data_IF_174185997361
#
_entry.id   IF_174185997361
#
_cell.length_a   1.000
_cell.length_b   1.000
_cell.length_c   1.000
_cell.angle_alpha   90.00
_cell.angle_beta   90.00
_cell.angle_gamma   90.00
#
_symmetry.space_group_name_H-M   'P 1'
#
loop_
_entity.id
_entity.type
_entity.pdbx_description
1 polymer ?
#
# COMPACT_ATOMS: atom_id res chain seq x y z
N UNK A 1 25.67 0.01 11.33
CA UNK A 1 25.50 1.12 10.22
C UNK A 1 26.70 2.55 10.53
N UNK A 2 27.02 2.78 9.83
CA UNK A 2 27.54 3.70 9.05
C UNK A 2 26.14 4.55 8.21
N UNK A 3 25.85 6.04 8.63
CA UNK A 3 24.96 6.57 7.89
C UNK A 3 24.88 7.35 6.65
N UNK A 4 26.41 7.46 5.99
CA UNK A 4 26.82 7.44 4.28
C UNK A 4 26.69 6.05 3.78
N UNK A 5 26.86 5.20 4.50
CA UNK A 5 26.77 3.84 3.66
C UNK A 5 25.04 3.46 3.70
N UNK A 6 24.50 4.14 4.56
CA UNK A 6 22.83 3.68 4.71
C UNK A 6 22.04 4.62 3.60
N UNK A 7 22.53 6.03 3.41
CA UNK A 7 22.20 6.43 2.48
C UNK A 7 22.87 5.78 0.70
N UNK A 8 24.57 5.59 0.44
CA UNK A 8 24.17 5.03 -0.71
C UNK A 8 23.31 4.03 -0.80
N UNK A 9 23.21 3.23 0.23
CA UNK A 9 22.60 1.96 -0.09
C UNK A 9 21.30 2.29 -0.45
N UNK A 10 20.50 3.12 0.15
CA UNK A 10 18.91 3.71 0.03
C UNK A 10 18.95 3.95 -1.67
N UNK A 11 19.62 5.10 -1.70
CA UNK A 11 19.84 5.83 -3.36
C UNK A 11 20.21 4.63 -4.01
N UNK A 12 20.78 3.47 -3.82
CA UNK A 12 20.97 2.52 -5.09
C UNK A 12 19.45 1.86 -5.31
N UNK A 13 19.01 1.65 -4.36
CA UNK A 13 17.55 0.72 -4.72
C UNK A 13 16.67 1.87 -5.36
N UNK A 14 16.61 3.36 -4.84
CA UNK A 14 15.69 4.57 -5.21
C UNK A 14 16.13 4.65 -6.57
N UNK A 15 17.21 4.28 -7.25
CA UNK A 15 17.54 3.91 -8.19
C UNK A 15 16.56 3.13 -9.04
N UNK A 16 16.26 2.15 -8.51
CA UNK A 16 15.57 1.23 -9.10
C UNK A 16 13.73 1.13 -8.90
N UNK A 17 13.26 2.89 -8.13
CA UNK A 17 11.75 2.71 -7.81
C UNK A 17 11.94 1.73 -6.82
N UNK A 18 12.70 1.11 -5.64
CA UNK A 18 12.37 0.65 -4.40
C UNK A 18 12.62 2.05 -3.23
N UNK A 19 11.75 2.42 -2.73
CA UNK A 19 11.42 3.04 -1.75
C UNK A 19 11.06 2.95 -0.54
N UNK A 20 10.07 1.70 -0.72
CA UNK A 20 9.14 1.59 0.43
C UNK A 20 9.79 -0.28 1.07
N UNK A 21 10.05 -0.11 2.24
CA UNK A 21 10.78 -0.93 2.92
C UNK A 21 9.97 -1.73 3.93
N UNK A 22 9.50 -3.12 4.45
CA UNK A 22 9.50 -4.03 5.53
C UNK A 22 10.85 -3.45 6.22
N UNK A 23 10.93 -4.06 7.51
CA UNK A 23 11.88 -3.86 8.23
C UNK A 23 12.70 -5.75 7.85
N UNK A 24 12.13 -6.68 7.30
CA UNK A 24 12.93 -7.64 7.14
C UNK A 24 13.53 -6.96 5.59
N UNK A 25 12.82 -6.29 4.65
CA UNK A 25 13.95 -6.06 3.45
C UNK A 25 15.02 -5.19 4.19
N UNK A 26 14.59 -3.93 4.90
CA UNK A 26 15.81 -3.65 5.44
C UNK A 26 17.23 -4.25 6.08
N UNK A 27 16.27 -5.62 6.96
CA UNK A 27 17.84 -6.22 7.47
C UNK A 27 18.54 -6.99 6.06
N UNK A 28 17.84 -7.03 4.85
CA UNK A 28 18.38 -7.34 3.54
C UNK A 28 19.85 -6.40 3.03
N UNK A 29 18.80 -5.41 3.08
CA UNK A 29 19.27 -4.07 2.50
C UNK A 29 21.46 -4.04 3.76
N UNK A 30 20.57 -4.25 4.77
CA UNK A 30 21.89 -3.76 5.71
C UNK A 30 22.13 -5.32 6.60
N UNK A 31 22.61 -6.18 5.09
CA UNK A 31 22.73 -7.63 5.63
C UNK A 31 23.98 -7.92 6.43
N UNK A 32 25.30 -6.94 6.60
CA UNK A 32 26.17 -6.94 7.34
C UNK A 32 26.24 -6.72 8.74
N UNK A 33 25.20 -5.78 8.96
CA UNK A 33 24.75 -5.58 10.35
C UNK A 33 24.63 -6.32 10.99
N UNK A 34 25.00 -6.48 12.24
CA UNK A 34 25.16 -7.57 13.74
C UNK A 34 23.18 -7.13 14.10
N UNK A 35 22.59 -8.05 14.42
CA UNK A 35 21.52 -7.85 14.51
C UNK A 35 20.93 -6.38 15.80
N UNK A 36 21.91 -5.95 16.80
CA UNK A 36 22.07 -4.98 17.30
C UNK A 36 22.29 -3.91 16.71
N UNK A 37 23.45 -3.56 16.03
CA UNK A 37 23.94 -2.64 15.41
C UNK A 37 22.54 -1.95 14.13
N UNK A 38 22.15 -2.96 13.92
CA UNK A 38 20.88 -2.86 12.66
C UNK A 38 19.67 -2.20 13.47
N UNK A 39 19.13 -2.24 14.51
CA UNK A 39 18.48 -1.79 15.55
C UNK A 39 18.60 -0.45 15.98
N UNK A 40 19.63 -0.53 16.06
CA UNK A 40 20.41 0.84 16.65
C UNK A 40 19.96 1.64 15.68
N UNK A 41 20.90 1.33 14.21
CA UNK A 41 20.95 2.02 13.26
C UNK A 41 19.43 2.54 12.71
N UNK A 42 18.91 1.79 12.43
CA UNK A 42 17.20 1.90 11.97
C UNK A 42 17.25 3.14 13.25
N UNK A 43 16.50 2.83 14.64
CA UNK A 43 16.57 3.82 15.05
C UNK A 43 16.96 5.15 15.04
N UNK A 44 18.18 5.57 14.43
CA UNK A 44 18.74 6.66 14.15
C UNK A 44 18.45 7.35 12.99
N UNK A 45 18.57 6.28 11.68
CA UNK A 45 17.58 6.93 10.77
C UNK A 45 16.59 7.02 9.95
N UNK A 46 15.49 6.83 11.32
CA UNK A 46 14.24 7.07 11.66
C UNK A 46 14.14 8.61 12.03
N UNK A 47 15.27 8.42 13.42
CA UNK A 47 15.02 10.35 14.23
C UNK A 47 15.90 11.07 13.56
N UNK A 48 16.83 10.84 12.51
CA UNK A 48 17.44 11.76 11.77
C UNK A 48 16.69 12.07 10.38
N UNK A 49 15.24 11.47 10.14
CA UNK A 49 14.27 11.72 9.13
C UNK A 49 14.80 11.35 7.58
N UNK A 50 16.28 10.48 7.20
CA UNK A 50 16.16 9.46 6.19
C UNK A 50 15.40 8.65 6.37
N UNK A 51 14.42 7.91 7.01
CA UNK A 51 13.61 7.09 6.92
C UNK A 51 12.38 7.45 7.40
N UNK A 52 11.29 7.43 6.84
CA UNK A 52 9.90 8.22 7.37
C UNK A 52 9.26 6.40 7.63
N UNK A 53 8.61 6.24 8.97
CA UNK A 53 8.08 5.58 10.01
C UNK A 53 6.66 5.14 9.68
N UNK A 54 6.20 4.65 7.89
CA UNK A 54 5.02 5.08 7.69
C UNK A 54 4.03 4.73 8.49
N UNK A 55 4.13 3.25 9.12
CA UNK A 55 3.55 2.71 10.16
C UNK A 55 4.19 1.56 10.63
N UNK A 56 4.14 0.91 11.38
CA UNK A 56 4.72 -0.38 12.32
C UNK A 56 5.23 -1.28 11.37
N UNK A 57 6.38 -1.13 11.33
CA UNK A 57 7.33 -2.44 10.42
C UNK A 57 7.34 -1.68 9.34
N UNK A 58 6.82 -0.99 8.81
CA UNK A 58 6.71 -0.40 7.24
C UNK A 58 7.68 1.12 7.42
N UNK A 59 8.31 1.02 6.44
CA UNK A 59 9.56 2.20 6.60
C UNK A 59 9.74 2.88 4.75
N UNK A 60 9.35 4.23 4.59
CA UNK A 60 9.80 4.86 3.27
C UNK A 60 11.07 5.77 3.32
N UNK A 61 11.97 5.49 2.32
CA UNK A 61 12.77 6.51 1.87
C UNK A 61 12.56 7.77 1.84
N UNK A 62 13.12 8.63 2.77
CA UNK A 62 12.25 9.85 2.80
C UNK A 62 12.79 11.20 1.85
N UNK A 63 13.79 10.59 0.85
CA UNK A 63 14.41 11.32 -0.24
C UNK A 63 14.30 10.99 -1.73
N UNK A 64 13.09 9.84 -1.25
CA UNK A 64 12.83 8.94 -2.86
C UNK A 64 12.13 10.40 -3.66
N UNK A 65 13.05 10.11 -5.00
CA UNK A 65 12.59 10.93 -5.63
C UNK A 65 11.01 10.64 -6.93
N UNK A 66 10.36 9.09 -6.51
CA UNK A 66 9.63 8.26 -6.73
C UNK A 66 8.26 8.72 -5.77
N UNK A 67 8.64 9.01 -4.78
CA UNK A 67 7.53 9.32 -3.52
C UNK A 67 6.28 10.73 -4.27
N UNK A 68 5.38 9.61 -4.20
CA UNK A 68 4.01 10.17 -4.62
C UNK A 68 2.68 9.72 -4.24
N UNK A 69 1.69 10.62 -4.78
CA UNK A 69 0.30 10.13 -4.32
C UNK A 69 0.04 8.56 -4.28
N UNK A 70 0.97 7.68 -5.17
CA UNK A 70 0.72 5.91 -5.46
C UNK A 70 1.93 5.27 -4.00
N UNK A 71 2.51 6.51 -3.44
CA UNK A 71 3.12 5.41 -2.21
C UNK A 71 2.33 4.81 -0.76
N UNK A 72 0.92 5.54 -1.09
CA UNK A 72 0.12 4.47 -0.14
C UNK A 72 -0.46 2.82 -0.34
N UNK A 73 -0.50 3.03 -2.16
CA UNK A 73 -0.11 1.50 -2.46
C UNK A 73 1.27 0.74 -2.34
N UNK A 74 2.27 1.01 -2.42
CA UNK A 74 3.01 0.24 -2.19
C UNK A 74 3.29 0.14 -0.31
N UNK A 75 3.04 1.00 0.23
CA UNK A 75 2.75 0.91 1.92
C UNK A 75 1.35 -0.37 2.02
N UNK A 76 0.49 -0.47 1.08
CA UNK A 76 -0.41 -1.20 1.63
C UNK A 76 0.22 -2.47 0.99
N UNK A 77 0.30 -2.63 -0.44
CA UNK A 77 1.50 -4.18 -1.07
C UNK A 77 2.75 -4.71 0.74
N UNK A 78 3.36 -3.43 1.17
CA UNK A 78 4.00 -3.95 2.09
C UNK A 78 3.63 -4.58 3.32
N UNK A 79 2.16 -3.80 3.75
CA UNK A 79 1.48 -4.52 4.70
C UNK A 79 1.23 -5.94 4.87
N UNK A 80 1.08 -6.42 3.92
CA UNK A 80 0.16 -7.56 3.15
C UNK A 80 0.68 -8.10 1.99
N UNK A 81 2.33 -8.11 2.26
CA UNK A 81 2.80 -8.93 1.57
C UNK A 81 3.15 -10.64 1.46
N UNK A 82 2.48 -11.05 0.40
CA UNK A 82 2.59 -12.22 -0.09
C UNK A 82 1.04 -12.87 0.08
N UNK A 83 0.41 -12.11 0.24
CA UNK A 83 -1.33 -11.76 -0.20
C UNK A 83 -1.33 -11.47 -1.27
N UNK A 84 -2.79 -11.60 -1.62
CA UNK A 84 -3.56 -11.11 -3.51
C UNK A 84 -4.12 -10.14 -2.68
N UNK A 85 -3.99 -8.72 -3.16
CA UNK A 85 -4.71 -7.12 -2.36
C UNK A 85 -4.81 -6.41 -4.18
N UNK A 86 -5.71 -5.93 -4.11
CA UNK A 86 -6.89 -5.28 -4.75
C UNK A 86 -7.60 -4.06 -4.43
N UNK A 87 -7.14 -2.94 -5.03
CA UNK A 87 -8.02 -1.85 -4.56
C UNK A 87 -9.60 -1.98 -5.28
N UNK A 88 -10.67 -2.01 -4.26
CA UNK A 88 -11.70 -2.32 -4.69
C UNK A 88 -12.51 -0.92 -3.61
N UNK A 89 -13.78 -1.13 -3.56
CA UNK A 89 -15.31 -0.78 -2.80
C UNK A 89 -15.05 0.69 -3.33
N UNK A 90 -14.94 1.60 -2.58
CA UNK A 90 -15.29 3.13 -2.82
C UNK A 90 -14.08 3.91 -3.18
N UNK A 91 -12.53 3.01 -3.07
CA UNK A 91 -11.46 3.68 -4.02
C UNK A 91 -11.67 3.04 -4.81
N UNK A 92 -12.12 2.04 -5.29
CA UNK A 92 -12.00 1.68 -7.10
C UNK A 92 -13.44 2.44 -7.56
N UNK A 93 -14.83 2.41 -7.00
CA UNK A 93 -15.64 3.12 -7.68
C UNK A 93 -15.63 4.44 -7.90
N UNK A 94 -14.59 5.39 -6.77
CA UNK A 94 -14.45 6.81 -7.07
C UNK A 94 -13.12 6.90 -8.44
N UNK A 95 -12.70 6.10 -8.75
CA UNK A 95 -11.90 6.06 -9.79
C UNK A 95 -12.89 5.56 -11.50
N UNK A 96 -13.69 5.09 -11.10
CA UNK A 96 -15.12 5.02 -11.90
C UNK A 96 -15.61 6.08 -12.20
N UNK A 97 -16.06 7.29 -11.12
CA UNK A 97 -17.15 8.12 -11.07
C UNK A 97 -18.22 7.55 -10.38
N UNK A 98 -18.28 6.97 -9.99
CA UNK A 98 -19.86 6.47 -9.55
C UNK A 98 -19.72 6.75 -8.04
N UNK A 99 -18.62 7.51 -7.44
CA UNK A 99 -19.18 7.64 -6.02
C UNK A 99 -18.19 9.53 -6.24
N UNK A 100 -19.33 10.35 -5.46
CA UNK A 100 -18.62 12.01 -6.16
C UNK A 100 -18.21 12.36 -4.46
N UNK A 101 -18.21 11.25 -3.64
CA UNK A 101 -17.66 12.12 -2.16
C UNK A 101 -16.61 10.37 -1.37
N UNK A 102 -15.41 11.10 -1.72
CA UNK A 102 -14.54 10.15 -1.67
C UNK A 102 -13.98 10.45 -0.18
N UNK A 103 -14.14 9.41 0.99
CA UNK A 103 -13.49 9.63 1.87
C UNK A 103 -11.90 9.96 1.97
N UNK A 104 -11.75 11.26 2.04
CA UNK A 104 -10.36 11.61 1.94
C UNK A 104 -9.16 10.93 2.75
N UNK A 105 -8.27 10.73 1.84
CA UNK A 105 -7.02 10.17 2.28
C UNK A 105 -7.33 8.99 3.11
N UNK A 106 -7.86 8.05 2.24
CA UNK A 106 -8.55 6.42 2.58
C UNK A 106 -8.29 5.41 1.64
N UNK A 107 -7.78 4.84 1.42
CA UNK A 107 -7.52 3.48 0.68
C UNK A 107 -8.44 2.26 1.02
N UNK A 108 -9.07 1.98 0.20
CA UNK A 108 -9.68 0.77 0.25
C UNK A 108 -9.63 -0.33 -0.39
N UNK A 109 -8.76 -1.90 0.04
CA UNK A 109 -8.35 -2.92 -0.27
C UNK A 109 -8.40 -4.08 -0.01
N UNK A 110 -9.09 -4.92 -0.86
CA UNK A 110 -9.90 -6.38 -0.52
C UNK A 110 -8.62 -7.13 -0.48
N UNK A 111 -8.13 -7.74 0.51
CA UNK A 111 -7.01 -8.82 0.57
C UNK A 111 -7.66 -10.26 0.84
N UNK A 112 -6.74 -10.91 0.58
CA UNK A 112 -6.83 -12.71 1.08
C UNK A 112 -6.27 -12.78 2.38
N UNK A 113 -5.42 -11.98 2.87
CA UNK A 113 -5.11 -12.16 4.09
C UNK A 113 -6.20 -11.43 5.19
N UNK A 114 -5.61 -11.10 6.16
CA UNK A 114 -6.01 -10.96 7.57
C UNK A 114 -7.03 -8.90 6.97
N UNK A 115 -8.05 -8.95 7.43
CA UNK A 115 -8.88 -7.42 7.70
C UNK A 115 -7.82 -6.40 8.34
N UNK A 116 -8.16 -5.79 8.70
CA UNK A 116 -7.28 -4.29 9.66
C UNK A 116 -7.51 -2.85 8.75
N UNK A 117 -7.43 -1.76 10.09
CA UNK A 117 -7.29 -0.95 9.29
C UNK A 117 -6.08 0.21 10.42
N UNK A 118 -5.32 0.88 8.63
CA UNK A 118 -4.06 1.16 9.32
C UNK A 118 -3.67 2.52 8.81
N UNK A 119 -3.64 3.30 9.96
CA UNK A 119 -3.54 5.27 9.68
C UNK A 119 -1.69 4.83 9.63
N UNK A 120 -1.34 5.78 8.34
CA UNK A 120 -0.08 5.56 8.18
C UNK A 120 0.16 7.05 7.76
N UNK A 121 1.45 7.53 7.54
CA UNK A 121 1.91 8.28 7.47
C UNK A 121 1.47 9.65 5.90
N UNK A 122 0.79 8.36 5.19
CA UNK A 122 0.41 8.51 3.76
C UNK A 122 -1.12 8.61 3.84
N UNK A 123 -1.75 8.53 4.79
CA UNK A 123 -3.05 8.18 4.84
C UNK A 123 -3.77 6.70 5.16
N UNK A 124 -5.32 6.75 5.48
CA UNK A 124 -5.38 5.35 6.13
C UNK A 124 -5.67 4.54 5.10
N UNK A 125 -5.01 3.14 5.07
CA UNK A 125 -4.89 1.71 4.62
C UNK A 125 -6.20 0.61 5.12
N UNK A 126 -7.68 0.49 4.27
CA UNK A 126 -8.23 -0.37 5.16
C UNK A 126 -8.49 -1.49 4.25
N UNK A 127 -8.03 -2.44 4.94
CA UNK A 127 -8.01 -3.84 3.97
C UNK A 127 -9.25 -4.80 4.98
N UNK A 128 -10.13 -5.20 3.86
CA UNK A 128 -11.36 -5.93 3.74
C UNK A 128 -10.75 -7.82 3.00
N UNK A 129 -10.85 -8.51 4.26
CA UNK A 129 -11.11 -9.80 3.78
C UNK A 129 -11.76 -10.40 2.67
N UNK A 130 -11.44 -10.99 1.32
CA UNK A 130 -12.06 -11.67 0.97
C UNK A 130 -11.85 -13.21 1.04
N UNK A 131 -12.67 -13.99 0.83
CA UNK A 131 -12.69 -15.78 0.26
C UNK A 131 -12.14 -16.06 -0.96
N UNK A 132 -12.31 -15.19 -1.95
CA UNK A 132 -12.26 -15.64 -3.03
C UNK A 132 -10.66 -16.19 -3.72
N UNK A 133 -10.71 -16.66 -4.50
CA UNK A 133 -9.64 -17.42 -4.60
C UNK A 133 -8.64 -16.51 -5.53
N UNK A 134 -7.18 -17.25 -6.36
CA UNK A 134 -6.60 -16.07 -6.70
C UNK A 134 -6.94 -16.10 -8.01
N UNK A 135 -7.28 -16.74 -9.16
CA UNK A 135 -7.54 -16.82 -10.39
C UNK A 135 -9.16 -15.97 -10.43
N UNK A 136 -10.17 -15.92 -9.38
CA UNK A 136 -11.48 -14.87 -9.64
C UNK A 136 -10.52 -13.99 -8.88
N UNK A 137 -9.93 -13.04 -8.08
CA UNK A 137 -9.10 -12.15 -8.11
C UNK A 137 -8.85 -11.46 -9.52
N UNK A 138 -7.82 -11.96 -10.32
CA UNK A 138 -7.07 -12.17 -11.51
C UNK A 138 -7.83 -11.66 -12.45
N UNK A 139 -9.17 -12.38 -12.41
CA UNK A 139 -10.23 -12.21 -13.58
C UNK A 139 -11.04 -11.15 -13.41
N UNK A 140 -11.00 -10.95 -12.18
CA UNK A 140 -12.24 -9.89 -11.59
C UNK A 140 -11.19 -8.18 -11.63
N UNK A 141 -9.74 -8.23 -12.14
CA UNK A 141 -9.47 -6.72 -12.05
C UNK A 141 -8.08 -6.96 -12.87
N UNK A 142 -8.37 -5.44 -13.12
CA UNK A 142 -7.54 -4.88 -14.04
C UNK A 142 -5.84 -4.67 -14.06
N UNK A 143 -5.38 -4.98 -14.39
CA UNK A 143 -3.51 -4.79 -14.12
C UNK A 143 -3.37 -2.97 -15.14
N UNK A 144 -2.85 -2.26 -13.88
CA UNK A 144 -2.61 -1.05 -14.47
C UNK A 144 -0.89 -0.72 -14.25
N UNK A 145 -0.32 0.33 -14.35
CA UNK A 145 0.83 0.83 -13.63
C UNK A 145 1.35 1.45 -12.58
N UNK A 146 0.09 0.98 -12.06
CA UNK A 146 -0.03 0.88 -10.74
C UNK A 146 0.50 0.02 -9.50
N UNK A 147 0.97 0.07 -8.24
CA UNK A 147 1.55 -1.23 -7.49
C UNK A 147 0.40 -2.14 -7.40
N UNK A 148 -0.83 -1.56 -6.82
CA UNK A 148 -2.14 -2.48 -6.95
C UNK A 148 -2.82 -2.56 -8.39
N UNK A 149 -3.48 -3.60 -8.69
CA UNK A 149 -4.31 -4.13 -9.05
C UNK A 149 -5.58 -3.50 -8.83
N UNK A 150 -6.52 -2.85 -9.59
CA UNK A 150 -8.07 -2.15 -9.28
C UNK A 150 -9.24 -3.48 -9.71
N UNK A 151 -10.00 -3.32 -8.99
CA UNK A 151 -11.02 -4.19 -9.39
C UNK A 151 -11.82 -3.61 -10.36
N UNK A 152 -12.99 -4.84 -11.50
CA UNK A 152 -13.34 -4.12 -12.66
C UNK A 152 -14.47 -3.38 -11.59
N UNK A 153 -15.42 -2.39 -12.47
CA UNK A 153 -16.45 -2.25 -12.52
C UNK A 153 -17.26 -2.61 -11.94
N UNK A 154 -18.00 -3.85 -12.16
CA UNK A 154 -18.64 -4.99 -11.22
C UNK A 154 -18.15 -5.42 -10.04
N UNK A 155 -17.44 -6.07 -10.51
CA UNK A 155 -16.31 -6.46 -9.34
C UNK A 155 -16.27 -5.91 -8.05
N UNK A 156 -16.26 -4.30 -8.23
CA UNK A 156 -15.66 -3.16 -6.80
C UNK A 156 -17.56 -2.97 -6.28
N UNK A 157 -18.33 -2.95 -7.20
CA UNK A 157 -19.93 -3.02 -6.92
C UNK A 157 -20.26 -3.92 -6.11
N UNK A 158 -19.94 -5.35 -6.90
CA UNK A 158 -20.10 -6.44 -5.78
C UNK A 158 -19.35 -6.70 -4.26
N UNK A 159 -18.07 -6.21 -5.00
CA UNK A 159 -17.45 -6.32 -3.26
C UNK A 159 -18.02 -5.37 -2.31
N UNK A 160 -18.61 -3.92 -2.99
CA UNK A 160 -19.35 -2.66 -1.51
C UNK A 160 -20.35 -3.53 -1.19
N UNK A 161 -21.28 -4.30 -2.08
CA UNK A 161 -22.46 -4.90 -1.77
C UNK A 161 -22.29 -6.27 -0.25
N UNK A 162 -21.29 -6.89 -1.07
CA UNK A 162 -20.74 -8.04 -0.21
C UNK A 162 -20.32 -7.45 1.64
N UNK A 163 -19.85 -6.05 1.64
CA UNK A 163 -19.49 -5.79 2.33
C UNK A 163 -20.06 -5.13 3.65
N UNK A 164 -21.40 -4.62 2.91
CA UNK A 164 -22.53 -4.23 3.43
C UNK A 164 -22.06 -2.73 3.62
N UNK A 165 -21.61 -2.30 2.92
CA UNK A 165 -20.99 -0.75 2.75
C UNK A 165 -21.77 0.15 2.16
N UNK A 166 -22.28 1.43 2.81
CA UNK A 166 -23.39 1.89 2.41
C UNK A 166 -23.45 2.38 1.03
N UNK A 167 -24.53 1.61 0.21
CA UNK A 167 -24.65 1.91 -1.59
C UNK A 167 -25.30 3.31 -2.25
N UNK A 168 -25.68 3.95 -0.92
CA UNK A 168 -26.61 5.38 -0.85
C UNK A 168 -25.50 6.29 -1.88
N UNK A 169 -24.43 6.00 -1.68
CA UNK A 169 -23.13 6.90 -2.28
C UNK A 169 -22.97 6.91 -3.97
N UNK A 170 -23.55 5.75 -4.33
CA UNK A 170 -23.62 5.39 -6.15
C UNK A 170 -24.08 6.65 -6.58
N UNK A 171 -23.46 7.58 -7.57
CA UNK A 171 -24.49 7.87 -8.70
C UNK A 171 -25.01 7.20 -9.50
N UNK A 172 -26.19 7.56 -9.66
CA UNK A 172 -26.99 6.16 -10.93
C UNK A 172 -25.60 6.38 -11.89
N UNK A 173 -25.43 5.41 -12.48
CA UNK A 173 -24.62 4.87 -13.50
C UNK A 173 -25.69 5.45 -14.70
N UNK A 174 -26.19 6.30 -15.29
CA UNK A 174 -26.80 6.42 -16.29
C UNK A 174 -26.48 5.89 -17.62
N UNK A 175 -26.92 4.88 -18.22
CA UNK A 175 -26.70 3.89 -18.93
C UNK A 175 -26.23 4.49 -20.33
N UNK A 176 -24.98 4.21 -20.71
CA UNK A 176 -24.47 4.63 -22.15
C UNK A 176 -24.22 3.24 -22.58
#
# INVERSE_FOLDING_TARGET
>A
MNTQTALQRLYKFDAKGIYVYTKRDLRRVFFDDADETFKKGLSRLVKSGILESACKGIYVFAYSKNKGANTIELVAGALRRGEYNYISLESALSEYGLISQIPISTLTVMTTGRSGRFKTLYGIIEFTKTKRDALDILNSTNKTDRHLRFAKKDAALRDLKRVGRNTHMLVDAEDE
#
